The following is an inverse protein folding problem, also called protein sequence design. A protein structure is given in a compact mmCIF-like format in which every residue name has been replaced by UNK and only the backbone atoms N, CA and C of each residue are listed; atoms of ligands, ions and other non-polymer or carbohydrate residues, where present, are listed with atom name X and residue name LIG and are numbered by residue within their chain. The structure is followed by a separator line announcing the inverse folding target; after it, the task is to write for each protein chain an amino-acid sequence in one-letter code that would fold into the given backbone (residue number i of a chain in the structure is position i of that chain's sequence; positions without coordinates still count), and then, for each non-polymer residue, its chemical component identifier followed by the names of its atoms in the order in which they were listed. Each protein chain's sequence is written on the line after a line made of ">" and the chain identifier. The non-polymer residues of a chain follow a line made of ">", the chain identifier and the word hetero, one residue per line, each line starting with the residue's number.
data_IF_418748568180
#
_entry.id   IF_418748568180
#
_cell.length_a   1.000
_cell.length_b   1.000
_cell.length_c   1.000
_cell.angle_alpha   90.00
_cell.angle_beta   90.00
_cell.angle_gamma   90.00
#
_symmetry.space_group_name_H-M   'P 1'
#
loop_
_entity.id
_entity.type
_entity.pdbx_description
1 polymer ?
#
# COMPACT_ATOMS: atom_id res chain seq x y z
N UNK A 1 -13.60 9.04 -23.28
CA UNK A 1 -13.31 9.55 -21.66
C UNK A 1 -11.61 9.81 -21.33
N UNK A 2 -10.96 10.52 -22.26
CA UNK A 2 -10.07 10.51 -22.14
C UNK A 2 -8.94 10.93 -20.87
N UNK A 3 -9.51 11.39 -19.79
CA UNK A 3 -9.16 11.97 -18.46
C UNK A 3 -9.61 10.34 -17.28
N UNK A 4 -10.06 9.68 -17.56
CA UNK A 4 -10.17 8.84 -16.45
C UNK A 4 -9.69 7.42 -17.71
N UNK A 5 -8.34 6.68 -16.50
CA UNK A 5 -7.63 5.55 -16.48
C UNK A 5 -8.41 4.06 -16.62
N UNK A 6 -9.88 4.26 -16.32
CA UNK A 6 -10.57 3.15 -16.72
C UNK A 6 -11.20 3.11 -15.46
N UNK A 7 -12.36 2.09 -15.63
CA UNK A 7 -13.33 1.22 -13.89
C UNK A 7 -12.04 0.26 -13.15
N UNK A 8 -12.02 -0.01 -12.15
CA UNK A 8 -11.32 -1.00 -11.11
C UNK A 8 -12.49 -2.07 -10.22
N UNK A 9 -12.45 -2.98 -10.27
CA UNK A 9 -13.14 -3.77 -9.73
C UNK A 9 -12.40 -3.98 -8.57
N UNK A 10 -13.35 -3.73 -7.56
CA UNK A 10 -12.50 -4.48 -5.50
C UNK A 10 -13.35 -5.42 -5.30
N UNK A 11 -13.24 -6.58 -5.15
CA UNK A 11 -13.53 -7.91 -4.43
C UNK A 11 -12.87 -8.19 -3.40
N UNK A 12 -13.72 -9.03 -2.26
CA UNK A 12 -13.10 -9.13 -1.29
C UNK A 12 -14.34 -10.33 -0.57
N UNK A 13 -13.29 -10.81 0.10
CA UNK A 13 -14.28 -12.36 0.93
C UNK A 13 -14.19 -11.63 2.39
N UNK A 14 -14.76 -10.65 2.99
CA UNK A 14 -14.62 -10.46 4.27
C UNK A 14 -15.88 -10.14 5.07
N UNK A 15 -17.27 -10.12 3.81
CA UNK A 15 -18.06 -9.27 3.99
C UNK A 15 -19.07 -9.91 4.82
N UNK A 16 -19.27 -11.31 4.77
CA UNK A 16 -20.49 -11.50 5.72
C UNK A 16 -19.56 -12.36 6.78
N UNK A 17 -18.65 -13.30 6.69
CA UNK A 17 -18.21 -14.15 7.28
C UNK A 17 -17.62 -13.78 8.32
N UNK A 18 -17.11 -12.36 8.74
CA UNK A 18 -16.36 -11.78 9.74
C UNK A 18 -16.66 -11.64 11.07
N UNK A 19 -15.83 -11.45 11.95
CA UNK A 19 -16.31 -10.45 13.00
C UNK A 19 -16.72 -9.31 13.11
N UNK A 20 -17.37 -8.44 13.92
CA UNK A 20 -18.18 -7.23 13.62
C UNK A 20 -16.53 -6.13 13.59
N UNK A 21 -15.08 -6.21 14.41
CA UNK A 21 -14.16 -5.54 13.85
C UNK A 21 -13.29 -5.98 12.70
N UNK A 22 -13.45 -7.07 12.22
CA UNK A 22 -13.19 -7.33 10.83
C UNK A 22 -14.20 -6.32 9.78
N UNK A 23 -15.62 -5.71 10.06
CA UNK A 23 -16.57 -6.08 8.95
C UNK A 23 -16.32 -4.22 9.19
N UNK A 24 -15.84 -3.59 10.21
CA UNK A 24 -15.62 -2.78 11.14
C UNK A 24 -14.49 -2.06 9.83
N UNK A 25 -13.03 -2.79 9.84
CA UNK A 25 -11.97 -2.40 9.35
C UNK A 25 -11.98 -2.63 7.82
N UNK A 26 -12.49 -3.62 7.30
CA UNK A 26 -13.21 -3.51 5.92
C UNK A 26 -13.74 -2.50 5.33
N UNK A 27 -14.64 -1.97 6.12
CA UNK A 27 -15.59 -0.49 5.57
C UNK A 27 -14.36 0.94 5.87
N UNK A 28 -13.96 0.88 6.80
CA UNK A 28 -12.34 1.66 7.05
C UNK A 28 -11.75 1.95 5.65
N UNK A 29 -11.08 0.68 5.36
CA UNK A 29 -10.56 0.45 4.21
C UNK A 29 -10.88 0.50 2.64
N UNK A 30 -12.13 0.29 2.69
CA UNK A 30 -12.85 0.65 1.19
C UNK A 30 -13.66 2.13 1.42
N UNK A 31 -13.83 2.74 2.29
CA UNK A 31 -13.64 3.94 2.44
C UNK A 31 -12.66 4.72 2.29
N UNK A 32 -11.78 4.49 2.22
CA UNK A 32 -10.24 5.05 2.47
C UNK A 32 -10.29 4.69 0.54
N UNK A 33 -10.33 3.78 -0.13
CA UNK A 33 -10.62 3.45 -1.26
C UNK A 33 -11.42 4.75 -1.79
N UNK A 34 -12.65 4.83 -1.40
CA UNK A 34 -13.82 5.64 -1.80
C UNK A 34 -12.72 6.94 -2.06
N UNK A 35 -12.30 7.62 -0.74
CA UNK A 35 -11.53 8.67 -0.45
C UNK A 35 -10.55 8.82 -1.25
N UNK A 36 -10.03 8.16 -1.74
CA UNK A 36 -8.38 8.34 -2.48
C UNK A 36 -8.32 9.34 -3.82
N UNK A 37 -7.40 9.89 -3.38
CA UNK A 37 -7.60 11.40 -4.44
C UNK A 37 -7.49 10.45 -6.11
N UNK A 38 -6.89 9.44 -6.25
CA UNK A 38 -6.95 8.40 -7.45
C UNK A 38 -8.14 7.89 -8.35
N UNK A 39 -9.26 8.26 -6.85
CA UNK A 39 -10.98 7.68 -7.55
C UNK A 39 -11.64 9.00 -7.97
N UNK A 40 -12.47 9.04 -8.71
CA UNK A 40 -13.25 10.02 -8.84
C UNK A 40 -14.52 9.67 -8.85
N UNK A 41 -14.94 8.57 -8.46
CA UNK A 41 -16.43 8.21 -7.72
C UNK A 41 -16.67 6.60 -7.78
N UNK A 42 -17.32 6.34 -7.15
CA UNK A 42 -17.66 4.26 -6.79
C UNK A 42 -19.14 4.02 -7.07
N UNK A 43 -19.24 2.98 -7.12
CA UNK A 43 -20.62 2.02 -7.76
C UNK A 43 -20.18 0.87 -6.27
N UNK A 44 -21.22 0.87 -5.30
CA UNK A 44 -20.87 -0.04 -4.12
C UNK A 44 -21.91 -1.17 -4.39
N UNK A 45 -21.72 -2.31 -4.43
CA UNK A 45 -22.45 -3.39 -4.67
C UNK A 45 -22.82 -3.97 -3.10
N UNK A 46 -23.86 -4.40 -2.69
CA UNK A 46 -23.94 -4.89 -1.26
C UNK A 46 -25.50 -5.50 -1.53
N UNK A 47 -25.11 -7.07 -0.89
CA UNK A 47 -26.22 -8.25 -0.82
C UNK A 47 -26.63 -7.49 -0.26
N UNK A 48 -27.17 -7.01 1.17
CA UNK A 48 -27.93 -6.60 2.13
C UNK A 48 -28.24 -7.26 3.16
N UNK A 49 -27.36 -8.33 3.57
CA UNK A 49 -27.36 -9.16 4.88
C UNK A 49 -25.75 -9.71 5.44
N UNK A 50 -25.00 -9.09 4.43
CA UNK A 50 -23.66 -9.40 5.17
C UNK A 50 -23.27 -8.35 6.30
N UNK A 51 -22.54 -8.46 7.11
CA UNK A 51 -21.71 -7.54 8.31
C UNK A 51 -21.22 -6.36 8.34
N UNK A 52 -20.67 -6.21 6.88
CA UNK A 52 -19.96 -4.91 6.58
C UNK A 52 -21.30 -4.08 5.36
N UNK A 53 -22.29 -3.95 5.86
CA UNK A 53 -23.46 -3.10 5.43
C UNK A 53 -23.02 -1.90 5.23
N UNK A 54 -23.55 -1.18 4.13
CA UNK A 54 -23.56 -0.22 3.53
C UNK A 54 -23.47 1.28 4.42
N UNK A 55 -24.47 0.80 5.57
CA UNK A 55 -24.77 1.82 6.68
C UNK A 55 -23.35 2.04 7.35
N UNK A 56 -22.69 0.74 7.63
CA UNK A 56 -21.82 1.05 8.57
C UNK A 56 -20.32 1.58 7.54
N UNK A 57 -20.18 1.76 6.13
CA UNK A 57 -19.55 1.67 5.33
C UNK A 57 -19.89 3.33 5.09
N UNK A 58 -20.99 3.84 4.93
CA UNK A 58 -21.22 5.26 5.13
C UNK A 58 -20.92 6.05 6.15
N UNK A 59 -20.64 5.48 7.77
CA UNK A 59 -19.94 5.55 8.79
C UNK A 59 -18.78 5.64 9.26
N UNK A 60 -18.02 4.99 8.59
CA UNK A 60 -16.70 4.77 7.83
C UNK A 60 -16.42 6.24 6.86
N UNK A 61 -16.89 6.13 5.95
CA UNK A 61 -16.87 6.83 4.81
C UNK A 61 -17.19 9.14 5.61
N UNK A 62 -17.77 8.92 6.64
CA UNK A 62 -18.11 10.11 7.60
C UNK A 62 -17.33 10.39 7.80
N UNK A 63 -16.60 9.42 9.06
CA UNK A 63 -15.21 9.25 9.96
C UNK A 63 -14.08 9.99 9.03
N UNK A 64 -13.85 9.58 7.96
CA UNK A 64 -12.43 9.65 7.44
C UNK A 64 -12.80 10.99 6.43
N UNK A 65 -13.92 11.35 6.24
CA UNK A 65 -13.96 12.99 5.21
C UNK A 65 -15.49 13.23 5.43
N UNK A 66 -15.79 13.86 6.56
CA UNK A 66 -17.29 14.60 6.54
C UNK A 66 -17.23 15.69 5.10
N UNK A 67 -16.25 16.30 4.25
CA UNK A 67 -16.75 16.68 3.02
C UNK A 67 -16.34 16.08 2.07
N UNK A 68 -17.02 14.56 1.83
CA UNK A 68 -16.63 13.70 0.71
C UNK A 68 -17.73 14.21 -0.05
N UNK A 69 -17.72 14.04 -1.46
CA UNK A 69 -18.59 14.55 -2.47
C UNK A 69 -18.01 14.16 -3.73
N UNK A 70 -17.50 13.26 -3.42
CA UNK A 70 -16.92 12.43 -4.95
C UNK A 70 -18.96 11.13 -5.27
N UNK A 71 -18.78 11.39 -6.66
CA UNK A 71 -20.17 10.00 -6.39
C UNK A 71 -20.29 9.00 -6.14
N UNK A 72 -21.03 8.42 -5.28
CA UNK A 72 -21.04 7.54 -4.89
C UNK A 72 -22.24 6.77 -5.49
N UNK A 73 -22.59 5.63 -5.87
CA UNK A 73 -23.62 5.09 -6.00
C UNK A 73 -23.76 3.55 -5.11
N UNK A 74 -24.96 3.55 -4.05
CA UNK A 74 -25.21 2.59 -3.64
C UNK A 74 -26.21 1.90 -3.79
N UNK A 75 -25.92 0.25 -4.30
CA UNK A 75 -27.03 -0.65 -4.67
C UNK A 75 -27.11 -1.73 -3.75
N UNK A 76 -28.17 -1.96 -3.17
CA UNK A 76 -28.44 -3.38 -2.38
C UNK A 76 -28.92 -4.24 -3.22
N UNK A 77 -28.69 -5.64 -3.35
CA UNK A 77 -29.35 -6.11 -4.00
C UNK A 77 -30.58 -6.75 -3.65
N UNK A 78 -30.93 -6.83 -2.31
CA UNK A 78 -32.24 -6.97 -1.66
C UNK A 78 -33.58 -6.05 -2.03
N UNK A 79 -32.77 -4.85 -2.60
CA UNK A 79 -34.03 -4.02 -3.39
C UNK A 79 -34.53 -4.39 -4.30
N UNK A 80 -33.88 -5.15 -4.93
CA UNK A 80 -34.83 -5.26 -6.48
C UNK A 80 -35.03 -6.63 -7.20
N UNK A 81 -35.75 -6.31 -7.81
CA UNK A 81 -36.32 -7.64 -8.58
C UNK A 81 -35.61 -8.78 -9.27
N UNK A 82 -34.56 -7.97 -9.96
CA UNK A 82 -33.80 -8.57 -10.55
C UNK A 82 -32.35 -8.31 -10.61
N UNK A 83 -31.26 -9.00 -10.69
CA UNK A 83 -30.10 -8.25 -10.81
C UNK A 83 -29.88 -7.96 -11.91
N UNK A 84 -30.14 -7.88 -13.13
CA UNK A 84 -30.13 -8.19 -14.59
C UNK A 84 -30.58 -5.90 -14.57
N UNK A 85 -31.63 -5.84 -13.54
CA UNK A 85 -32.15 -4.62 -14.01
C UNK A 85 -31.17 -3.83 -12.80
N UNK A 86 -30.80 -3.94 -11.62
CA UNK A 86 -29.67 -3.44 -11.00
C UNK A 86 -27.90 -3.24 -11.61
N UNK A 87 -27.78 -4.11 -12.47
CA UNK A 87 -26.63 -3.92 -12.97
C UNK A 87 -26.87 -2.48 -14.44
N UNK A 88 -27.70 -2.78 -14.74
CA UNK A 88 -28.44 -1.73 -15.88
C UNK A 88 -28.71 -0.57 -15.12
N UNK A 89 -28.95 -0.42 -14.27
CA UNK A 89 -28.98 0.92 -13.64
C UNK A 89 -27.73 1.35 -13.00
N UNK A 90 -26.86 0.41 -12.48
CA UNK A 90 -25.60 0.71 -12.08
C UNK A 90 -24.44 1.07 -13.28
N UNK A 91 -24.54 0.70 -14.32
CA UNK A 91 -23.85 0.93 -15.53
C UNK A 91 -24.40 1.96 -15.95
N UNK A 92 -25.78 2.48 -16.23
CA UNK A 92 -26.60 3.90 -16.81
C UNK A 92 -26.02 5.09 -15.45
N UNK A 93 -26.08 5.12 -14.50
CA UNK A 93 -25.61 5.76 -13.35
C UNK A 93 -23.91 6.12 -13.38
N UNK A 94 -23.49 4.99 -13.51
CA UNK A 94 -21.90 5.14 -13.36
C UNK A 94 -20.95 6.00 -15.06
N UNK A 95 -22.09 5.38 -15.50
CA UNK A 95 -22.02 6.50 -17.16
C UNK A 95 -22.02 7.86 -16.88
N UNK A 96 -23.05 8.25 -16.46
CA UNK A 96 -23.51 9.31 -16.24
C UNK A 96 -22.70 10.44 -15.80
N UNK A 97 -21.96 9.67 -14.28
CA UNK A 97 -20.86 10.32 -13.60
C UNK A 97 -19.67 10.65 -14.16
N UNK A 98 -19.40 9.88 -15.20
CA UNK A 98 -18.25 9.66 -16.57
C UNK A 98 -17.57 11.10 -16.79
N UNK A 99 -19.00 11.58 -17.47
CA UNK A 99 -18.74 12.66 -18.20
C UNK A 99 -18.45 14.02 -17.19
N UNK A 100 -18.79 14.39 -16.06
CA UNK A 100 -17.57 14.74 -14.55
C UNK A 100 -16.77 14.83 -14.55
N UNK A 101 -15.98 13.19 -14.20
CA UNK A 101 -14.76 13.09 -14.09
C UNK A 101 -14.12 13.16 -14.74
N UNK A 102 -14.69 13.48 -16.27
CA UNK A 102 -13.48 13.38 -17.31
C UNK A 102 -13.43 14.75 -17.66
N UNK A 103 -13.74 15.87 -16.77
CA UNK A 103 -13.46 17.34 -17.14
C UNK A 103 -12.12 17.35 -15.65
N UNK A 104 -11.82 16.70 -15.15
CA UNK A 104 -10.78 17.05 -14.43
C UNK A 104 -9.41 17.18 -15.00
N UNK A 105 -8.94 17.71 -14.84
CA UNK A 105 -7.47 18.27 -15.31
C UNK A 105 -6.46 17.53 -14.57
N UNK A 106 -4.83 17.21 -14.85
CA UNK A 106 -3.98 17.75 -14.57
C UNK A 106 -3.49 18.93 -14.05
N UNK A 107 -3.01 18.89 -12.79
CA UNK A 107 -2.72 20.67 -12.33
C UNK A 107 -1.25 20.10 -11.65
N UNK A 108 -0.27 21.41 -11.48
CA UNK A 108 0.88 21.44 -10.97
C UNK A 108 0.59 21.48 -9.50
N UNK A 109 1.13 20.16 -8.33
CA UNK A 109 0.93 20.52 -7.30
C UNK A 109 2.49 20.46 -7.12
N UNK A 110 2.81 21.01 -5.33
CA UNK A 110 3.68 21.27 -4.31
C UNK A 110 4.08 19.69 -4.22
N UNK A 111 5.32 18.94 -4.00
CA UNK A 111 6.09 17.88 -3.82
C UNK A 111 5.06 17.32 -2.57
N UNK A 112 4.88 18.47 -1.29
CA UNK A 112 4.44 17.97 -0.67
C UNK A 112 3.35 17.40 -0.35
N UNK A 113 2.57 16.86 -1.77
CA UNK A 113 1.24 16.24 -1.76
C UNK A 113 1.69 14.83 -1.99
N UNK A 114 3.26 14.33 -2.42
CA UNK A 114 3.35 13.17 -2.94
C UNK A 114 3.21 12.50 -1.50
N UNK A 115 2.80 10.97 -1.28
CA UNK A 115 2.63 9.82 -0.19
C UNK A 115 3.28 9.07 -0.79
N UNK A 116 4.28 8.55 -0.64
CA UNK A 116 5.04 7.70 -0.75
C UNK A 116 4.88 6.40 0.09
N UNK A 117 4.60 4.92 -0.39
CA UNK A 117 4.96 3.79 0.34
C UNK A 117 5.89 2.91 -0.10
N UNK A 118 6.38 2.18 0.86
CA UNK A 118 7.55 1.82 0.75
C UNK A 118 7.71 0.45 1.66
N UNK A 119 7.77 -0.69 0.30
CA UNK A 119 7.70 -2.00 0.48
C UNK A 119 8.71 -2.81 -0.04
N UNK A 120 8.98 -4.14 0.47
CA UNK A 120 9.69 -5.18 -0.40
C UNK A 120 8.88 -6.55 -0.58
N UNK A 121 9.40 -7.46 -1.41
CA UNK A 121 8.55 -8.72 -1.50
C UNK A 121 9.60 -9.17 -2.61
N UNK A 122 9.52 -10.52 -2.60
CA UNK A 122 10.02 -12.02 -2.95
C UNK A 122 12.32 -11.11 -2.66
N UNK A 123 12.01 -10.65 -1.46
CA UNK A 123 13.56 -10.41 -1.22
C UNK A 123 14.72 -11.35 -0.85
N UNK A 124 15.81 -10.50 -1.35
CA UNK A 124 17.59 -11.51 -1.70
C UNK A 124 18.37 -11.24 -0.99
N UNK A 125 19.14 -11.28 -0.99
CA UNK A 125 20.38 -11.07 0.01
C UNK A 125 21.00 -9.78 -0.74
N UNK A 126 20.75 -9.34 -1.82
CA UNK A 126 21.18 -7.92 -2.40
C UNK A 126 19.79 -6.85 -1.74
N UNK A 127 19.15 -7.19 -1.51
CA UNK A 127 17.94 -6.53 -0.51
C UNK A 127 18.41 -5.08 0.13
N UNK A 128 18.54 -5.53 0.96
CA UNK A 128 19.39 -4.55 2.38
C UNK A 128 20.61 -3.47 2.01
N UNK A 129 21.13 -4.08 0.71
CA UNK A 129 22.43 -3.10 0.11
C UNK A 129 22.70 -2.27 -0.90
N UNK A 130 21.24 -2.60 -1.61
CA UNK A 130 21.03 -2.41 -3.31
C UNK A 130 19.77 -1.23 -2.96
N UNK A 131 18.80 -2.02 -3.47
CA UNK A 131 17.42 -1.65 -3.41
C UNK A 131 16.80 -0.71 -2.29
N UNK A 132 16.50 -1.52 -1.21
CA UNK A 132 16.01 -1.03 0.34
C UNK A 132 16.81 0.48 0.52
N UNK A 133 18.38 0.59 0.77
CA UNK A 133 18.87 1.58 0.98
C UNK A 133 18.37 2.93 -0.21
N UNK A 134 18.26 2.88 -1.18
CA UNK A 134 18.27 4.06 -2.33
C UNK A 134 16.75 4.11 -2.16
N UNK A 135 15.74 3.63 -2.04
CA UNK A 135 14.11 3.46 -1.50
C UNK A 135 13.71 4.02 -0.27
N UNK A 136 15.45 4.23 1.14
CA UNK A 136 15.07 4.94 2.00
C UNK A 136 15.64 6.30 2.08
N UNK A 137 16.54 6.34 1.00
CA UNK A 137 16.79 7.74 0.36
C UNK A 137 15.96 8.43 -0.13
N UNK A 138 15.40 8.19 -1.01
CA UNK A 138 14.34 8.51 -1.71
C UNK A 138 13.00 8.86 -0.56
N UNK A 139 12.69 8.02 -0.11
CA UNK A 139 12.00 8.44 1.93
C UNK A 139 12.43 9.78 2.27
N UNK A 140 13.87 9.58 2.24
CA UNK A 140 14.19 11.08 3.14
C UNK A 140 13.89 12.32 2.61
N UNK A 141 14.38 12.24 1.48
CA UNK A 141 13.80 12.95 0.75
C UNK A 141 12.70 13.56 0.04
N UNK A 142 11.88 12.93 -0.02
CA UNK A 142 10.19 12.93 -0.25
C UNK A 142 9.87 13.59 1.38
N UNK A 143 10.15 12.98 2.32
CA UNK A 143 10.15 13.82 3.85
C UNK A 143 10.40 15.17 4.21
N UNK A 144 12.26 15.51 3.84
CA UNK A 144 12.47 16.68 3.69
C UNK A 144 12.06 18.01 2.87
N UNK A 145 11.36 17.43 1.36
CA UNK A 145 10.83 18.67 0.68
C UNK A 145 9.03 18.68 1.63
N UNK A 146 8.95 18.05 2.50
CA UNK A 146 7.49 18.18 2.81
C UNK A 146 6.78 17.03 2.57
N UNK A 147 6.77 16.17 1.74
CA UNK A 147 6.13 14.97 1.17
C UNK A 147 5.71 13.87 2.71
N UNK A 148 4.88 13.16 2.42
CA UNK A 148 4.78 11.55 3.37
C UNK A 148 5.63 10.51 2.75
N UNK A 149 5.98 9.55 3.34
CA UNK A 149 6.55 8.15 3.61
C UNK A 149 5.88 7.13 4.20
N UNK A 150 5.54 6.50 4.04
CA UNK A 150 5.34 5.38 4.70
C UNK A 150 5.79 3.94 4.68
N UNK A 151 6.32 3.18 5.53
CA UNK A 151 7.04 2.19 5.73
C UNK A 151 5.75 0.79 6.03
N UNK A 152 5.71 -0.33 6.05
CA UNK A 152 5.22 -1.11 5.83
C UNK A 152 5.57 -1.80 6.33
N UNK A 153 4.67 -3.57 6.60
CA UNK A 153 5.18 -4.80 6.97
C UNK A 153 5.78 -4.91 8.43
N UNK A 154 5.06 -4.68 9.38
CA UNK A 154 5.87 -4.80 10.54
C UNK A 154 6.53 -6.23 11.15
N UNK A 155 5.88 -7.07 10.65
CA UNK A 155 6.96 -8.53 11.07
C UNK A 155 8.44 -8.48 10.70
N UNK A 156 8.62 -7.83 9.76
CA UNK A 156 9.47 -7.44 8.98
C UNK A 156 10.59 -6.53 9.62
N UNK A 157 9.93 -6.03 10.92
CA UNK A 157 11.11 -4.79 11.61
C UNK A 157 10.99 -5.79 13.32
N UNK A 158 10.93 -7.06 13.26
CA UNK A 158 11.26 -7.95 13.89
C UNK A 158 12.81 -8.03 14.43
N UNK A 159 13.60 -7.51 15.91
CA UNK A 159 14.81 -7.39 16.00
C UNK A 159 15.39 -5.82 15.55
N UNK A 160 14.37 -4.71 15.22
CA UNK A 160 14.76 -3.64 14.84
C UNK A 160 14.23 -2.55 15.33
N UNK A 161 13.59 -3.12 16.93
CA UNK A 161 12.06 -2.25 17.39
C UNK A 161 12.79 -1.05 17.93
N UNK A 162 14.24 -1.57 18.46
CA UNK A 162 15.03 -0.40 19.48
C UNK A 162 15.66 0.53 18.45
N UNK A 163 15.72 0.42 17.35
CA UNK A 163 16.24 1.35 16.11
C UNK A 163 14.74 2.43 15.68
N UNK A 164 13.80 1.83 15.94
CA UNK A 164 12.35 2.19 15.36
C UNK A 164 11.67 3.12 16.05
N UNK A 165 11.91 2.91 17.50
CA UNK A 165 11.41 3.52 18.69
C UNK A 165 12.16 4.55 18.79
N UNK A 166 13.67 4.49 18.33
CA UNK A 166 14.78 5.83 18.93
C UNK A 166 13.95 6.64 18.07
N UNK A 167 13.54 6.18 17.07
CA UNK A 167 13.46 7.42 15.78
C UNK A 167 11.84 8.35 15.77
N UNK A 168 11.39 7.75 16.74
CA UNK A 168 9.95 8.31 17.15
C UNK A 168 10.03 9.33 17.54
N UNK A 169 9.35 10.73 17.21
CA UNK A 169 9.21 12.21 17.79
C UNK A 169 8.36 11.78 19.19
N UNK A 170 7.01 11.06 18.76
CA UNK A 170 6.49 11.12 20.20
C UNK A 170 6.45 10.06 20.69
N UNK A 171 6.14 9.66 22.21
CA UNK A 171 5.97 8.82 23.26
C UNK A 171 5.37 7.46 22.79
N UNK A 172 4.18 8.46 22.62
CA UNK A 172 2.94 7.68 22.71
C UNK A 172 2.60 6.95 21.02
N UNK A 173 3.54 6.86 20.32
CA UNK A 173 4.00 6.27 18.70
C UNK A 173 5.10 5.06 18.91
N UNK A 174 6.04 5.75 20.46
CA UNK A 174 7.01 4.45 20.89
C UNK A 174 6.23 3.32 21.49
N UNK A 175 5.30 3.55 21.97
CA UNK A 175 4.28 3.01 23.29
C UNK A 175 3.47 1.76 22.16
N UNK A 176 3.13 2.66 21.04
CA UNK A 176 2.20 2.56 20.02
C UNK A 176 2.48 1.23 19.27
N UNK A 177 3.70 1.27 18.48
CA UNK A 177 4.69 0.55 17.80
C UNK A 177 4.92 -0.79 18.60
N UNK A 178 4.90 -0.44 19.95
CA UNK A 178 5.66 -1.95 20.94
C UNK A 178 4.72 -2.81 20.95
N UNK A 179 3.22 -2.19 21.00
CA UNK A 179 1.87 -2.78 21.11
C UNK A 179 1.42 -3.29 19.87
N UNK A 180 1.84 -2.65 18.93
CA UNK A 180 1.21 -3.31 17.35
C UNK A 180 2.23 -4.54 17.27
N UNK A 181 3.45 -4.44 17.28
CA UNK A 181 4.92 -5.90 17.37
C UNK A 181 3.81 -6.79 18.37
N UNK A 182 3.73 -6.31 19.57
CA UNK A 182 3.48 -7.41 20.85
C UNK A 182 1.82 -8.02 20.43
N UNK A 183 0.84 -7.34 19.98
CA UNK A 183 -0.68 -8.29 19.35
C UNK A 183 -0.20 -8.76 17.97
N UNK A 184 0.45 -8.66 17.14
CA UNK A 184 1.04 -8.80 16.17
C UNK A 184 1.38 -10.50 16.14
N UNK A 185 2.51 -10.60 17.43
CA UNK A 185 3.11 -11.78 17.62
C UNK A 185 2.22 -12.76 18.58
N UNK A 186 1.51 -12.57 19.35
CA UNK A 186 -0.05 -12.95 19.87
C UNK A 186 -0.05 -13.62 19.29
N UNK A 187 -0.93 -12.95 18.12
CA UNK A 187 -1.65 -13.60 17.09
C UNK A 187 -0.78 -14.57 16.20
N UNK A 188 0.51 -14.15 15.82
CA UNK A 188 1.09 -15.23 15.22
C UNK A 188 1.47 -16.67 16.13
N UNK A 189 1.71 -16.43 17.50
CA UNK A 189 1.95 -17.59 18.44
C UNK A 189 0.51 -18.68 18.31
N UNK A 190 -0.53 -17.70 18.53
CA UNK A 190 -1.68 -18.12 18.82
C UNK A 190 -2.17 -19.51 17.88
N UNK A 191 -1.53 -19.03 16.44
CA UNK A 191 -1.63 -19.66 15.52
C UNK A 191 -0.24 -21.30 15.42
N UNK A 192 0.03 -21.37 16.09
CA UNK A 192 1.61 -21.82 16.73
C UNK A 192 2.45 -21.64 15.57
N UNK A 193 2.75 -20.29 15.07
CA UNK A 193 3.56 -19.55 14.64
C UNK A 193 4.19 -18.65 15.31
N UNK A 194 5.74 -17.77 14.44
CA UNK A 194 6.41 -17.05 15.03
C UNK A 194 6.46 -15.76 13.82
N UNK A 195 6.38 -14.52 14.40
CA UNK A 195 7.06 -13.53 14.15
C UNK A 195 8.54 -13.68 13.44
N UNK A 196 9.23 -14.58 13.77
CA UNK A 196 10.58 -14.66 13.58
C UNK A 196 10.64 -16.02 11.85
N UNK A 197 9.60 -16.71 12.11
CA UNK A 197 9.20 -17.27 10.99
C UNK A 197 9.12 -16.59 9.48
N UNK A 198 9.39 -15.50 9.35
CA UNK A 198 9.92 -14.80 8.15
C UNK A 198 11.37 -14.29 8.61
N UNK A 199 12.39 -14.69 7.58
CA UNK A 199 11.84 -15.37 5.82
C UNK A 199 11.61 -16.25 5.67
N UNK A 200 11.02 -16.59 4.72
CA UNK A 200 10.59 -17.75 3.86
C UNK A 200 11.77 -18.72 3.42
N UNK A 201 11.62 -19.99 2.86
CA UNK A 201 13.06 -20.91 2.55
C UNK A 201 13.23 -20.28 1.19
N UNK A 202 12.48 -19.87 0.47
CA UNK A 202 13.09 -18.86 -0.92
C UNK A 202 13.45 -17.74 -0.64
N UNK A 203 13.48 -17.11 0.21
CA UNK A 203 14.48 -15.95 0.88
C UNK A 203 15.77 -16.53 1.33
N UNK A 204 15.79 -17.58 2.14
CA UNK A 204 16.97 -18.18 2.60
C UNK A 204 17.80 -18.37 1.34
N UNK A 205 17.56 -19.29 0.85
CA UNK A 205 17.89 -19.67 -0.44
C UNK A 205 18.65 -18.47 -1.63
N UNK A 206 17.77 -17.43 -1.59
CA UNK A 206 18.31 -16.24 -2.16
C UNK A 206 19.44 -14.88 -1.60
N UNK A 207 19.76 -15.81 -0.44
CA UNK A 207 20.59 -14.88 0.36
C UNK A 207 20.27 -14.41 1.61
N UNK A 208 19.37 -14.59 1.73
CA UNK A 208 18.44 -13.93 3.30
C UNK A 208 19.16 -14.63 4.65
N UNK A 209 19.53 -15.48 5.15
CA UNK A 209 19.91 -16.32 5.92
C UNK A 209 19.83 -15.82 7.30
N UNK A 210 19.41 -15.11 7.87
CA UNK A 210 18.64 -14.60 8.83
C UNK A 210 17.30 -13.79 8.93
N UNK A 211 16.36 -13.77 9.93
CA UNK A 211 15.29 -12.69 10.16
C UNK A 211 16.18 -11.62 10.83
N UNK A 212 17.16 -11.22 10.85
CA UNK A 212 18.09 -10.11 11.70
C UNK A 212 18.52 -9.34 10.05
N UNK A 213 19.08 -10.25 9.46
CA UNK A 213 19.51 -9.36 7.75
C UNK A 213 18.50 -9.24 7.16
N UNK A 214 17.17 -9.52 7.73
CA UNK A 214 16.14 -9.23 6.64
C UNK A 214 15.62 -7.95 6.78
N UNK A 215 15.37 -7.93 8.25
CA UNK A 215 15.10 -7.05 9.42
C UNK A 215 15.51 -5.43 9.16
N UNK A 216 16.83 -5.76 9.43
CA UNK A 216 17.99 -4.47 9.09
C UNK A 216 17.69 -4.64 7.44
N UNK A 217 18.12 -5.07 6.80
CA UNK A 217 17.61 -4.46 5.36
C UNK A 217 16.19 -4.05 5.24
N UNK A 218 15.15 -4.28 5.82
CA UNK A 218 13.86 -3.96 5.61
C UNK A 218 13.59 -2.55 6.09
N UNK A 219 14.11 -2.34 7.25
CA UNK A 219 13.92 -1.25 7.96
C UNK A 219 14.51 0.40 7.64
N UNK A 220 16.14 -0.21 6.28
CA UNK A 220 16.39 0.44 5.40
C UNK A 220 15.33 1.18 4.26
N UNK A 221 14.45 0.85 4.21
CA UNK A 221 13.26 1.47 3.15
C UNK A 221 12.51 2.63 3.37
N UNK A 222 12.27 2.58 5.01
CA UNK A 222 12.18 3.86 5.54
C UNK A 222 12.90 4.74 6.05
N UNK A 223 14.46 5.26 4.93
CA UNK A 223 15.86 5.71 5.36
C UNK A 223 16.08 6.02 6.72
N UNK A 224 16.38 7.71 7.35
CA UNK A 224 16.85 7.94 8.30
C UNK A 224 15.79 8.81 8.90
N UNK A 225 14.90 9.64 8.45
CA UNK A 225 13.88 10.35 8.74
C UNK A 225 13.08 10.23 10.11
N UNK A 226 12.95 11.36 10.85
CA UNK A 226 12.07 10.82 12.33
C UNK A 226 10.75 10.07 12.03
N UNK A 227 9.93 9.44 12.74
CA UNK A 227 9.07 8.60 12.48
C UNK A 227 7.89 9.73 13.16
N UNK A 228 6.94 10.09 12.59
CA UNK A 228 6.38 11.58 12.47
C UNK A 228 5.10 10.60 13.23
N UNK A 229 4.37 9.00 12.73
CA UNK A 229 3.14 8.79 13.63
C UNK A 229 3.62 7.13 13.28
N UNK A 230 3.01 6.35 13.95
CA UNK A 230 2.53 4.68 14.39
C UNK A 230 0.75 4.55 13.80
N UNK A 231 0.61 3.59 12.86
CA UNK A 231 -0.60 4.22 12.39
C UNK A 231 -0.86 2.16 12.41
N UNK A 232 -2.19 1.76 12.65
CA UNK A 232 -2.63 0.54 12.54
C UNK A 232 -3.29 0.58 11.00
N UNK A 233 -3.89 -0.89 11.39
CA UNK A 233 -4.30 -1.09 9.67
C UNK A 233 -5.21 -0.09 9.13
N UNK A 234 -5.50 0.69 7.85
CA UNK A 234 -6.47 1.29 7.27
C UNK A 234 -6.98 3.01 8.38
N UNK A 235 -5.81 2.84 9.06
CA UNK A 235 -5.53 4.46 9.98
C UNK A 235 -4.25 5.76 8.63
N UNK A 236 -5.56 6.58 8.69
CA UNK A 236 -5.09 7.81 7.36
C UNK A 236 -3.18 8.26 8.23
N UNK A 237 -2.27 8.29 6.86
CA UNK A 237 -1.24 8.88 7.52
C UNK A 237 -1.32 10.37 7.97
N UNK A 238 -0.66 11.08 7.99
CA UNK A 238 -0.41 12.65 8.05
C UNK A 238 0.01 12.82 6.82
N UNK A 239 0.11 14.71 6.47
CA UNK A 239 0.45 15.19 5.40
C UNK A 239 1.76 15.10 5.09
N UNK A 240 2.45 15.17 5.88
CA UNK A 240 3.97 14.80 5.92
C UNK A 240 5.08 14.47 7.19
N UNK A 241 5.95 13.94 6.44
CA UNK A 241 6.77 12.60 7.77
C UNK A 241 6.96 11.72 7.43
N UNK A 242 7.47 10.83 7.91
CA UNK A 242 7.89 9.09 7.91
C UNK A 242 7.05 8.82 9.03
N UNK A 243 5.84 7.51 8.56
CA UNK A 243 4.93 6.99 9.11
C UNK A 243 5.02 5.46 9.08
N UNK A 244 5.16 4.75 10.17
CA UNK A 244 4.84 3.18 10.43
C UNK A 244 3.81 2.81 10.03
N UNK A 245 3.27 2.05 9.27
CA UNK A 245 2.16 1.56 8.56
C UNK A 245 2.12 0.04 9.21
N UNK A 246 0.83 -0.60 10.72
CA UNK A 246 1.47 -1.49 10.63
C UNK A 246 0.34 -2.65 9.78
N UNK A 247 1.28 -3.26 8.71
CA UNK A 247 0.51 -4.23 7.46
C UNK A 247 1.47 -6.23 8.03
N UNK A 248 0.38 -6.87 7.44
CA UNK A 248 1.94 -7.87 7.50
C UNK A 248 2.76 -8.12 5.93
N UNK A 249 3.22 -9.31 6.48
CA UNK A 249 4.48 -9.35 5.28
C UNK A 249 3.75 -9.94 4.25
N UNK A 250 2.47 -10.12 3.94
CA UNK A 250 1.92 -10.80 2.40
C UNK A 250 1.85 -9.10 1.41
N UNK A 251 2.41 -9.77 0.58
CA UNK A 251 2.46 -8.19 -0.46
C UNK A 251 1.29 -7.59 -0.83
N UNK A 252 -0.05 -8.29 -1.10
CA UNK A 252 -0.58 -7.38 -1.83
C UNK A 252 -1.87 -7.08 -0.55
N UNK A 253 -1.74 -7.48 0.49
CA UNK A 253 -2.47 -7.22 1.68
C UNK A 253 -1.39 -5.61 2.86
N UNK A 254 -0.26 -5.99 2.78
CA UNK A 254 0.68 -5.05 2.34
C UNK A 254 0.30 -3.52 1.70
N UNK A 255 0.44 -3.77 0.35
CA UNK A 255 -0.21 -2.58 -0.80
C UNK A 255 -1.61 -2.31 -0.10
N UNK A 256 -2.27 -3.07 -0.22
CA UNK A 256 -3.77 -2.58 0.48
C UNK A 256 -3.82 -1.34 1.44
N UNK A 257 -3.19 -2.06 2.27
CA UNK A 257 -2.69 -1.35 3.63
C UNK A 257 -1.87 0.02 3.65
N UNK A 258 -1.39 0.16 2.46
CA UNK A 258 -0.60 1.75 2.31
C UNK A 258 -1.55 1.97 1.49
N UNK A 259 -1.85 1.73 0.92
CA UNK A 259 -3.11 2.79 -0.31
C UNK A 259 -3.97 3.12 1.23
N UNK A 260 -4.77 2.80 1.74
CA UNK A 260 -5.67 2.37 2.51
C UNK A 260 -5.17 3.59 3.58
N UNK A 261 -3.73 4.24 3.56
CA UNK A 261 -3.55 4.93 4.68
C UNK A 261 -3.05 6.25 3.94
N UNK A 262 -3.19 6.20 2.35
CA UNK A 262 -3.16 7.52 1.67
C UNK A 262 -2.01 7.67 0.59
N UNK A 263 -1.49 6.56 0.58
CA UNK A 263 0.07 6.56 -0.48
C UNK A 263 -0.35 6.59 -1.48
N UNK A 264 -0.12 7.49 -2.49
CA UNK A 264 -0.15 7.85 -3.88
C UNK A 264 0.89 7.89 -4.53
N UNK A 265 1.63 6.81 -4.70
CA UNK A 265 3.00 5.92 -5.25
C UNK A 265 3.58 4.56 -4.53
N UNK A 266 3.78 4.13 -4.85
CA UNK A 266 4.21 2.70 -3.65
C UNK A 266 5.72 2.21 -4.73
N UNK A 267 6.75 2.29 -4.11
CA UNK A 267 8.06 1.72 -4.35
C UNK A 267 8.32 0.39 -3.64
N UNK A 268 8.37 -0.48 -4.96
CA UNK A 268 8.58 -2.16 -4.17
C UNK A 268 9.85 -2.50 -4.57
N UNK A 269 10.66 -2.84 -3.75
CA UNK A 269 11.50 -3.77 -3.89
C UNK A 269 11.59 -5.31 -3.98
N UNK A 270 12.13 -6.07 -5.18
CA UNK A 270 12.09 -7.27 -5.31
C UNK A 270 13.46 -7.94 -5.60
N UNK A 271 14.09 -8.58 -5.31
CA UNK A 271 15.49 -9.56 -5.97
C UNK A 271 14.62 -11.10 -6.71
N UNK A 272 13.44 -11.29 -6.41
CA UNK A 272 12.97 -12.56 -7.17
C UNK A 272 11.84 -12.08 -8.29
N UNK A 273 11.17 -10.94 -8.51
CA UNK A 273 10.60 -10.08 -9.60
C UNK A 273 8.90 -10.06 -9.13
N UNK A 274 8.59 -9.88 -7.98
CA UNK A 274 7.34 -10.07 -7.39
C UNK A 274 5.94 -9.05 -8.22
N UNK A 275 5.41 -9.72 -9.11
CA UNK A 275 4.17 -9.62 -9.43
C UNK A 275 3.37 -8.35 -9.09
N UNK A 276 3.23 -8.07 -8.09
CA UNK A 276 1.95 -7.48 -7.01
C UNK A 276 1.70 -5.77 -7.47
N UNK A 277 0.66 -5.32 -8.03
CA UNK A 277 -0.01 -3.73 -8.28
C UNK A 277 -0.88 -3.82 -7.00
N UNK A 278 -1.75 -2.39 -7.73
CA UNK A 278 -2.97 -1.94 -7.20
C UNK A 278 -3.83 -1.30 -8.11
N UNK A 279 -5.21 -1.57 -7.65
CA UNK A 279 -6.19 -0.79 -9.04
C UNK A 279 -6.20 0.53 -8.84
N UNK A 280 -5.59 1.44 -7.50
CA UNK A 280 -5.86 2.55 -8.02
C UNK A 280 -4.10 3.30 -7.84
N UNK A 281 -3.90 2.62 -7.56
CA UNK A 281 -2.25 3.34 -7.50
C UNK A 281 -1.39 2.66 -7.70
N UNK A 282 -0.65 3.57 -8.55
CA UNK A 282 0.77 2.87 -9.32
C UNK A 282 1.84 1.99 -8.27
N UNK A 283 2.72 1.04 -8.65
CA UNK A 283 3.63 0.33 -7.83
C UNK A 283 4.45 0.10 -8.84
N UNK A 284 5.68 0.78 -8.45
CA UNK A 284 6.86 1.07 -9.16
C UNK A 284 7.82 0.34 -8.41
N UNK A 285 7.91 -0.97 -9.41
CA UNK A 285 9.07 -2.14 -9.01
C UNK A 285 10.40 -2.01 -9.78
N UNK A 286 11.20 -2.33 -8.19
CA UNK A 286 12.61 -1.98 -7.71
C UNK A 286 13.34 -3.20 -8.06
N UNK A 287 13.79 -3.05 -8.76
CA UNK A 287 15.30 -4.72 -8.32
C UNK A 287 16.30 -4.53 -7.93
N UNK A 288 16.45 -5.46 -6.98
CA UNK A 288 17.97 -5.37 -6.12
C UNK A 288 19.24 -5.73 -6.74
N UNK A 289 19.10 -6.73 -8.49
CA UNK A 289 20.27 -6.88 -9.00
C UNK A 289 19.81 -6.75 -10.63
N UNK A 290 21.11 -6.33 -11.33
CA UNK A 290 20.56 -6.32 -12.88
C UNK A 290 20.00 -7.28 -13.79
N UNK A 291 20.75 -8.39 -12.79
CA UNK A 291 20.43 -10.07 -13.74
C UNK A 291 18.80 -9.89 -13.55
N UNK A 292 17.97 -9.97 -12.57
CA UNK A 292 16.72 -9.98 -12.34
C UNK A 292 15.63 -8.78 -13.24
N UNK A 293 16.39 -7.27 -13.38
CA UNK A 293 15.80 -6.38 -14.19
C UNK A 293 15.78 -6.75 -15.99
N UNK A 294 17.01 -7.33 -15.77
CA UNK A 294 17.20 -7.52 -17.57
C UNK A 294 16.04 -9.05 -17.59
N UNK A 295 16.25 -10.01 -16.74
CA UNK A 295 15.03 -11.62 -16.90
C UNK A 295 14.25 -10.87 -16.89
N UNK A 296 13.51 -9.89 -16.50
CA UNK A 296 11.82 -9.62 -16.02
C UNK A 296 11.89 -8.32 -16.32
N UNK A 297 12.45 -7.45 -17.67
CA UNK A 297 12.41 -6.61 -18.52
C UNK A 297 10.80 -5.90 -18.22
N UNK A 298 9.85 -6.93 -18.66
CA UNK A 298 8.68 -6.44 -19.02
C UNK A 298 8.08 -5.87 -17.31
N UNK A 299 8.11 -6.42 -16.18
CA UNK A 299 7.53 -6.30 -14.92
C UNK A 299 8.77 -5.27 -14.17
N UNK A 300 10.02 -5.18 -14.35
CA UNK A 300 10.79 -4.14 -13.70
C UNK A 300 10.77 -3.06 -14.24
N UNK A 301 10.55 -1.70 -13.29
CA UNK A 301 10.60 -0.42 -13.60
C UNK A 301 11.81 0.48 -13.34
N UNK A 302 12.84 -0.48 -12.16
CA UNK A 302 14.03 0.15 -12.36
C UNK A 302 14.97 -0.31 -11.79
N UNK A 303 16.24 -0.07 -11.95
CA UNK A 303 17.72 -1.26 -11.65
C UNK A 303 18.07 -0.59 -10.79
N UNK A 304 18.28 -1.43 -9.41
CA UNK A 304 20.09 -0.64 -8.31
C UNK A 304 20.93 -1.71 -8.65
N UNK A 305 20.86 -2.70 -9.65
CA UNK A 305 21.88 -3.62 -9.51
C UNK A 305 23.16 -2.72 -9.84
N UNK A 306 23.66 -1.64 -10.43
CA UNK A 306 24.54 -1.03 -10.35
C UNK A 306 25.26 -0.55 -9.00
N UNK A 307 24.47 -0.63 -8.42
CA UNK A 307 25.06 -0.03 -6.71
C UNK A 307 26.24 -1.11 -6.27
N UNK A 308 26.10 -2.48 -6.72
CA UNK A 308 26.74 -3.80 -6.42
C UNK A 308 28.05 -3.66 -6.97
N UNK A 309 28.11 -2.71 -7.93
CA UNK A 309 29.01 -2.44 -8.84
C UNK A 309 30.20 -0.94 -8.28
N UNK A 310 29.42 -0.46 -7.60
CA UNK A 310 29.76 0.91 -6.32
C UNK A 310 29.45 1.66 -7.31
N UNK A 311 28.02 2.26 -7.80
CA UNK A 311 27.01 3.17 -7.66
C UNK A 311 26.65 3.58 -7.03
N UNK A 312 27.02 5.23 -6.31
CA UNK A 312 26.23 5.52 -5.15
C UNK A 312 24.90 5.66 -4.64
N UNK A 313 24.74 5.48 -3.83
CA UNK A 313 23.58 5.54 -3.29
C UNK A 313 22.46 6.56 -3.63
N UNK A 314 23.10 7.43 -3.59
CA UNK A 314 22.94 9.02 -3.88
C UNK A 314 21.94 9.48 -5.38
N UNK A 315 23.20 8.61 -5.97
CA UNK A 315 22.78 8.76 -7.46
C UNK A 315 21.60 8.15 -7.96
N UNK A 316 21.80 6.61 -7.69
CA UNK A 316 20.52 6.10 -7.95
C UNK A 316 19.27 6.21 -7.04
N UNK A 317 19.37 7.01 -6.24
CA UNK A 317 18.31 7.52 -5.56
C UNK A 317 17.51 8.83 -6.52
N UNK A 318 18.66 9.64 -7.13
CA UNK A 318 18.46 10.67 -7.79
C UNK A 318 17.71 10.18 -9.11
N UNK A 319 18.25 9.04 -9.69
CA UNK A 319 17.27 8.28 -10.70
C UNK A 319 15.77 7.79 -10.54
N UNK A 320 15.77 7.29 -9.36
CA UNK A 320 14.95 6.66 -8.67
C UNK A 320 13.50 7.90 -8.07
N UNK A 321 14.23 8.98 -7.89
CA UNK A 321 13.15 9.66 -7.37
C UNK A 321 12.72 10.89 -9.08
N UNK A 322 13.32 10.85 -10.05
CA UNK A 322 12.66 11.71 -11.17
C UNK A 322 11.82 10.20 -11.55
N UNK A 323 12.04 9.47 -11.80
CA UNK A 323 10.90 8.17 -12.10
C UNK A 323 9.69 8.14 -10.92
N UNK A 324 9.59 8.34 -9.54
CA UNK A 324 8.62 8.42 -8.94
C UNK A 324 7.98 9.80 -9.23
N UNK A 325 8.42 10.49 -9.94
CA UNK A 325 7.76 12.30 -10.14
C UNK A 325 7.19 11.87 -11.87
N UNK A 326 7.95 11.32 -12.43
CA UNK A 326 7.17 10.61 -13.89
C UNK A 326 6.19 10.03 -13.23
N UNK A 327 5.79 9.28 -12.90
CA UNK A 327 4.90 8.20 -12.48
C UNK A 327 3.76 9.45 -11.74
N UNK A 328 4.09 10.35 -10.46
CA UNK A 328 2.76 11.02 -9.78
C UNK A 328 2.76 12.09 -11.01
N UNK A 329 3.65 12.67 -11.80
CA UNK A 329 3.08 13.27 -12.91
C UNK A 329 2.22 12.71 -14.34
N UNK A 330 2.27 11.38 -14.52
CA UNK A 330 1.37 10.68 -15.35
C UNK A 330 2.36 10.59 -16.49
N UNK A 331 2.99 11.03 -16.48
CA UNK A 331 4.45 11.02 -17.33
C UNK A 331 5.07 9.29 -18.13
N UNK A 332 5.00 8.56 -16.85
CA UNK A 332 5.38 7.13 -16.39
C UNK A 332 3.94 6.34 -16.37
N UNK A 333 3.70 5.51 -17.25
CA UNK A 333 2.35 4.50 -16.38
C UNK A 333 3.57 2.84 -16.13
N UNK A 334 3.49 2.52 -15.13
CA UNK A 334 3.89 1.33 -14.14
C UNK A 334 3.98 0.39 -15.42
N UNK A 335 5.12 -0.55 -15.25
CA UNK A 335 4.61 -2.14 -15.38
C UNK A 335 3.68 -2.97 -14.90
N UNK A 336 3.41 -2.65 -13.88
CA UNK A 336 2.00 -3.29 -13.08
C UNK A 336 0.93 -3.14 -13.45
N UNK A 337 0.93 -1.57 -14.31
CA UNK A 337 -0.43 -0.91 -14.23
C UNK A 337 -0.53 -1.72 -16.29
N UNK A 338 0.51 -1.68 -16.76
CA UNK A 338 0.59 -1.64 -18.22
C UNK A 338 0.23 -3.58 -18.29
N UNK A 339 0.57 -4.46 -17.63
CA UNK A 339 -0.09 -5.67 -17.13
C UNK A 339 -1.18 -5.96 -16.79
N UNK A 340 -2.09 -4.88 -16.02
CA UNK A 340 -3.21 -5.03 -15.61
C UNK A 340 -3.21 -5.69 -14.03
N UNK A 341 -1.85 -5.61 -13.44
CA UNK A 341 -1.73 -6.16 -11.97
C UNK A 341 -2.35 -5.19 -11.03
N UNK A 342 -4.08 -5.45 -10.72
CA UNK A 342 -4.66 -4.37 -10.04
C UNK A 342 -5.09 -5.30 -8.60
N UNK A 343 -4.24 -5.99 -8.04
CA UNK A 343 -3.85 -6.73 -6.77
C UNK A 343 -5.24 -5.63 -4.99
N UNK A 344 -5.86 -6.28 -4.66
CA UNK A 344 -6.53 -6.00 -3.70
C UNK A 344 -6.69 -7.08 -2.89
N UNK A 345 -6.11 -7.01 -1.62
CA UNK A 345 -6.71 -8.31 -0.52
C UNK A 345 -6.42 -7.47 0.88
N UNK A 346 -7.86 -7.43 1.78
CA UNK A 346 -8.01 -7.16 2.69
C UNK A 346 -7.61 -8.48 3.61
N UNK A 347 -6.66 -7.97 4.77
CA UNK A 347 -5.92 -8.31 5.81
C UNK A 347 -6.93 -8.57 6.75
N UNK A 348 -7.79 -9.66 7.09
CA UNK A 348 -8.93 -10.42 7.96
C UNK A 348 -7.92 -10.27 8.90
N UNK A 349 -7.86 -10.27 10.41
CA UNK A 349 -7.41 -10.35 11.44
C UNK A 349 -7.81 -11.42 12.43
N UNK A 350 -9.42 -12.09 12.53
CA UNK A 350 -9.70 -12.46 13.14
C UNK A 350 -10.64 -14.01 12.17
N UNK A 351 -11.42 -14.66 13.48
CA UNK A 351 -11.28 -15.58 12.50
C UNK A 351 -12.68 -15.71 11.89
N UNK A 352 -13.39 -16.82 10.96
CA UNK A 352 -14.60 -16.47 10.03
C UNK A 352 -16.02 -17.08 10.98
N UNK A 353 -16.67 -16.45 11.13
CA UNK A 353 -18.05 -16.99 12.21
C UNK A 353 -19.25 -17.74 11.13
#
# INVERSE_FOLDING_TARGET
>A
FPHIDGIRAITHNGGCGGTAQDAWTLCRMLAAYADHPNVAGLTVFSLGCEKAQIGLFQEALRERNLGFDKPCILLRQQDWSSEVKMMEEAVRKTLAHFKNADLVERRPVPLSKLKLGVKCGGSDGFSGISANPVIGEVSDRVVTLGGGSALAEFPELCGVEANMISRCIRKEDKARFLELMRRYEAAANACGASISDNPSPGNIHDGLITDAIKSAGAAKKGGKAPISAVLDYAEPMPDAGLSLVCTPGNDVEAVTGLVAAGVNVVLFSTGLGTPTGNPIVPVIKVATNTAVAERLSDLIDFDCGPIIDGEPIAAAADRLLEKVLDTASGRYSTKADRLGQHDFLFWKREVSL
#
